data_IF_977626342724
#
_entry.id   IF_977626342724
#
_cell.length_a   1.000
_cell.length_b   1.000
_cell.length_c   1.000
_cell.angle_alpha   90.00
_cell.angle_beta   90.00
_cell.angle_gamma   90.00
#
_symmetry.space_group_name_H-M   'P 1'
#
loop_
_entity.id
_entity.type
_entity.pdbx_description
1 polymer ?
#
# COMPACT_ATOMS: atom_id res chain seq x y z
N UNK A 1 10.58 17.69 10.28
CA UNK A 1 11.50 16.37 10.81
C UNK A 1 12.83 15.97 9.94
N UNK A 2 13.76 16.14 9.90
CA UNK A 2 14.38 15.53 8.88
C UNK A 2 14.33 13.57 9.30
N UNK A 3 13.36 13.21 8.02
CA UNK A 3 13.49 11.74 8.11
C UNK A 3 14.69 10.72 7.89
N UNK A 4 15.45 11.57 7.01
CA UNK A 4 17.03 10.64 7.42
C UNK A 4 16.99 9.65 5.92
N UNK A 5 16.53 10.30 4.67
CA UNK A 5 16.05 9.23 3.55
C UNK A 5 16.05 9.86 2.26
N UNK A 6 16.54 11.49 2.18
CA UNK A 6 17.00 12.47 1.15
C UNK A 6 17.81 11.31 0.34
N UNK A 7 18.08 11.18 -0.78
CA UNK A 7 18.63 11.05 -1.93
C UNK A 7 18.49 9.22 -1.74
N UNK A 8 17.31 8.66 -1.00
CA UNK A 8 17.34 7.65 -1.27
C UNK A 8 16.74 6.72 -2.34
N UNK A 9 16.75 5.95 -2.58
CA UNK A 9 15.58 5.12 -4.03
C UNK A 9 14.17 3.82 -3.51
N UNK A 10 13.55 4.12 -4.06
CA UNK A 10 11.99 3.95 -3.70
C UNK A 10 11.54 3.69 -5.11
N UNK A 11 11.03 2.09 -4.85
CA UNK A 11 9.93 1.31 -5.81
C UNK A 11 8.37 1.23 -5.24
N UNK A 12 7.56 2.66 -5.66
CA UNK A 12 6.27 2.52 -5.17
C UNK A 12 5.57 1.11 -5.74
N UNK A 13 4.40 0.43 -6.11
CA UNK A 13 3.99 -0.27 -6.89
C UNK A 13 2.62 0.50 -6.73
N UNK A 14 1.57 0.15 -8.10
CA UNK A 14 0.37 0.64 -7.82
C UNK A 14 0.02 1.94 -7.28
N UNK A 15 1.08 2.89 -7.98
CA UNK A 15 1.51 4.49 -7.75
C UNK A 15 0.35 5.66 -8.50
N UNK A 16 0.09 5.17 -9.49
CA UNK A 16 -1.04 6.14 -10.28
C UNK A 16 -1.66 7.03 -9.70
N UNK A 17 -3.15 6.64 -8.31
CA UNK A 17 -3.66 7.16 -7.99
C UNK A 17 -3.67 6.43 -6.19
N UNK A 18 -4.72 6.91 -5.65
CA UNK A 18 -5.28 6.52 -4.49
C UNK A 18 -3.69 6.39 -3.29
N UNK A 19 -3.40 5.58 -2.68
CA UNK A 19 -2.45 5.34 -1.56
C UNK A 19 -1.14 5.30 -1.93
N UNK A 20 -0.93 4.38 -3.08
CA UNK A 20 0.39 4.68 -3.71
C UNK A 20 0.52 5.45 -4.14
N UNK A 21 -0.01 6.88 -4.66
CA UNK A 21 0.39 8.20 -5.30
C UNK A 21 0.61 8.95 -4.11
N UNK A 22 -0.06 8.87 -2.99
CA UNK A 22 0.26 9.48 -1.79
C UNK A 22 1.56 9.03 -1.21
N UNK A 23 1.81 8.11 -1.09
CA UNK A 23 2.85 7.08 -0.73
C UNK A 23 4.16 7.73 -1.77
N UNK A 24 4.04 7.81 -2.97
CA UNK A 24 5.08 8.17 -3.69
C UNK A 24 5.38 9.60 -3.49
N UNK A 25 4.29 10.68 -3.88
CA UNK A 25 4.76 11.81 -3.44
C UNK A 25 4.94 12.13 -1.63
N UNK A 26 4.37 11.38 -0.67
CA UNK A 26 5.70 11.87 0.28
C UNK A 26 6.84 11.72 0.33
N UNK A 27 7.02 10.72 0.20
CA UNK A 27 8.50 10.03 -0.58
C UNK A 27 8.98 10.91 -1.25
N UNK A 28 9.01 11.16 -2.33
CA UNK A 28 9.60 12.03 -2.98
C UNK A 28 9.81 14.11 -2.35
N UNK A 29 8.57 13.82 -1.38
CA UNK A 29 8.63 15.53 -0.44
C UNK A 29 10.04 15.40 0.60
N UNK A 30 10.27 13.79 0.85
CA UNK A 30 11.55 13.94 1.69
C UNK A 30 12.70 13.51 0.69
N UNK A 31 12.29 14.21 -0.10
CA UNK A 31 14.03 14.01 -1.30
C UNK A 31 14.20 12.52 -1.72
N UNK A 32 13.60 11.93 -1.44
CA UNK A 32 13.43 10.30 -2.28
C UNK A 32 13.45 9.96 -3.49
N UNK A 33 14.27 9.12 -4.91
CA UNK A 33 14.18 9.08 -5.90
C UNK A 33 13.42 8.11 -6.03
N UNK A 34 12.02 8.23 -7.01
CA UNK A 34 11.09 7.75 -6.97
C UNK A 34 10.59 6.57 -8.04
N UNK A 35 10.67 5.40 -8.13
CA UNK A 35 10.11 4.22 -9.67
C UNK A 35 8.93 4.26 -9.49
N UNK A 36 7.84 5.00 -10.00
CA UNK A 36 6.52 4.90 -9.69
C UNK A 36 5.62 3.63 -10.74
N UNK A 37 4.75 2.74 -10.42
CA UNK A 37 3.74 1.72 -11.61
C UNK A 37 2.49 2.02 -11.37
N UNK A 38 2.03 1.98 -12.74
CA UNK A 38 0.63 1.82 -12.65
C UNK A 38 0.75 1.34 -14.17
N UNK A 39 -1.05 0.83 -14.22
CA UNK A 39 -1.72 0.42 -15.99
C UNK A 39 -1.81 1.67 -16.75
N UNK A 40 -2.39 3.09 -15.88
CA UNK A 40 -2.82 4.33 -16.77
C UNK A 40 -1.37 5.36 -16.94
N UNK A 41 -1.39 5.30 -18.17
CA UNK A 41 0.05 6.37 -18.08
C UNK A 41 -0.29 8.09 -17.86
N UNK A 42 -1.31 8.16 -18.35
CA UNK A 42 -1.75 9.44 -18.00
C UNK A 42 -1.45 10.18 -16.93
N UNK A 43 -2.54 8.81 -15.60
CA UNK A 43 -2.19 9.54 -14.41
C UNK A 43 -0.53 9.34 -13.90
N UNK A 44 -0.08 8.51 -14.29
CA UNK A 44 1.20 8.17 -14.11
C UNK A 44 2.25 9.52 -14.90
N UNK A 45 1.86 10.05 -15.60
CA UNK A 45 2.49 11.24 -15.78
C UNK A 45 2.32 12.57 -14.90
N UNK A 46 0.70 12.40 -14.48
CA UNK A 46 0.74 13.48 -13.45
C UNK A 46 1.39 13.06 -12.14
N UNK A 47 1.63 11.96 -11.67
CA UNK A 47 2.67 12.13 -10.30
C UNK A 47 3.77 12.39 -10.63
N UNK A 48 4.24 11.66 -11.72
CA UNK A 48 5.59 12.27 -12.33
C UNK A 48 5.64 13.79 -12.29
N UNK A 49 5.04 14.50 -12.77
CA UNK A 49 5.07 15.92 -12.79
C UNK A 49 5.55 16.58 -11.19
N UNK A 50 4.35 15.94 -10.70
CA UNK A 50 4.21 16.24 -9.65
C UNK A 50 5.38 16.25 -8.39
N UNK A 51 6.32 14.45 -8.31
CA UNK A 51 7.25 14.16 -8.21
C UNK A 51 8.45 15.14 -8.31
N UNK A 52 8.36 15.38 -9.73
CA UNK A 52 10.01 16.10 -10.19
C UNK A 52 9.85 17.61 -9.75
N UNK A 53 8.54 18.40 -9.32
CA UNK A 53 8.72 19.44 -9.30
C UNK A 53 8.98 19.58 -7.43
N UNK A 54 8.98 18.46 -6.77
CA UNK A 54 9.32 18.37 -5.39
C UNK A 54 11.08 18.34 -5.86
N UNK A 55 11.70 18.35 -6.58
CA UNK A 55 13.26 17.58 -7.30
C UNK A 55 13.50 16.54 -6.79
N UNK A 56 12.86 15.25 -7.38
CA UNK A 56 13.54 14.10 -7.28
C UNK A 56 13.49 13.58 -8.70
N UNK A 57 14.34 12.72 -8.67
CA UNK A 57 14.66 11.97 -9.94
C UNK A 57 12.94 10.60 -10.06
N UNK A 58 12.38 10.65 -11.00
CA UNK A 58 10.99 9.88 -11.12
C UNK A 58 11.38 8.86 -12.67
N UNK A 59 11.52 7.26 -12.31
CA UNK A 59 11.09 6.48 -13.07
C UNK A 59 9.72 5.93 -13.56
N UNK A 60 9.56 5.72 -14.49
CA UNK A 60 8.05 5.21 -14.97
C UNK A 60 8.39 3.91 -15.33
N UNK A 61 7.32 3.18 -14.93
CA UNK A 61 6.90 1.51 -15.33
C UNK A 61 5.48 1.38 -15.72
N UNK A 62 5.31 1.93 -17.02
CA UNK A 62 3.55 1.16 -17.38
C UNK A 62 3.40 -0.15 -17.58
N UNK A 63 2.70 -0.78 -16.60
CA UNK A 63 2.04 -2.24 -16.87
C UNK A 63 1.49 -2.55 -15.77
N UNK A 64 0.93 -3.86 -15.48
CA UNK A 64 0.12 -4.65 -14.42
C UNK A 64 1.41 -5.21 -13.56
N UNK A 65 1.57 -4.88 -12.26
CA UNK A 65 2.69 -5.48 -11.10
C UNK A 65 2.55 -6.93 -11.30
N UNK A 66 1.40 -7.71 -11.28
CA UNK A 66 0.95 -9.23 -11.52
C UNK A 66 1.80 -9.85 -12.36
N UNK A 67 1.97 -9.21 -13.53
CA UNK A 67 2.99 -9.88 -14.48
C UNK A 67 4.23 -9.84 -14.35
N UNK A 68 4.91 -10.87 -14.51
CA UNK A 68 6.31 -10.67 -14.54
C UNK A 68 7.56 -10.02 -14.71
N UNK A 69 6.48 -9.66 -16.62
CA UNK A 69 7.48 -8.92 -16.64
C UNK A 69 7.57 -7.47 -16.53
N UNK A 70 6.55 -6.77 -15.92
CA UNK A 70 6.40 -5.52 -14.98
C UNK A 70 7.13 -5.70 -13.71
N UNK A 71 7.17 -6.81 -13.15
CA UNK A 71 8.12 -6.97 -11.94
C UNK A 71 9.16 -6.52 -12.09
N UNK A 72 10.16 -7.45 -13.65
CA UNK A 72 11.28 -7.30 -13.53
C UNK A 72 11.95 -6.13 -14.40
N UNK A 73 10.74 -5.41 -15.26
CA UNK A 73 10.72 -3.84 -15.20
C UNK A 73 11.30 -2.93 -14.20
N UNK A 74 10.33 -2.91 -13.06
CA UNK A 74 10.71 -2.23 -11.46
C UNK A 74 12.28 -2.78 -10.65
N UNK A 75 12.34 -3.83 -11.04
CA UNK A 75 13.43 -4.16 -10.42
C UNK A 75 14.87 -3.76 -11.52
N UNK A 76 15.13 -3.56 -12.31
CA UNK A 76 15.79 -3.31 -13.50
C UNK A 76 15.81 -1.67 -13.76
N UNK A 77 14.75 -1.08 -13.02
CA UNK A 77 15.08 0.24 -13.81
C UNK A 77 15.50 0.77 -12.26
N UNK A 78 14.68 0.31 -11.18
CA UNK A 78 15.62 0.75 -9.65
C UNK A 78 16.58 -0.42 -8.96
N UNK A 79 17.73 -1.11 -9.63
CA UNK A 79 18.63 -2.35 -9.20
C UNK A 79 18.71 -1.89 -7.71
N UNK A 80 18.82 -1.10 -7.24
CA UNK A 80 19.54 -0.98 -5.99
C UNK A 80 18.22 -0.27 -5.03
N UNK A 81 16.93 -0.66 -5.00
CA UNK A 81 16.06 0.12 -4.16
C UNK A 81 16.67 -0.35 -2.11
N UNK A 82 16.21 1.34 -2.22
CA UNK A 82 16.39 1.49 -0.07
C UNK A 82 15.13 1.36 0.57
N UNK A 83 13.97 1.76 -0.43
CA UNK A 83 12.47 1.50 -0.07
C UNK A 83 11.43 0.72 -1.00
N UNK A 84 10.78 -0.33 -0.83
CA UNK A 84 9.31 -0.77 -1.32
C UNK A 84 8.25 -0.92 -1.02
N UNK A 85 7.83 -0.10 -1.75
CA UNK A 85 6.22 0.20 -1.13
C UNK A 85 5.28 -0.73 -1.97
N UNK A 86 4.75 -1.59 -1.65
CA UNK A 86 4.10 -3.15 -1.89
C UNK A 86 2.48 -2.43 -2.32
N UNK A 87 1.77 -2.25 -2.90
CA UNK A 87 0.58 -2.13 -3.16
C UNK A 87 0.23 -2.54 -4.81
N UNK A 88 -1.66 -2.72 -4.81
CA UNK A 88 -2.33 -3.23 -5.97
C UNK A 88 -4.04 -3.37 -5.28
N UNK A 89 -4.67 -3.07 -6.29
CA UNK A 89 -6.12 -3.18 -6.18
C UNK A 89 -6.58 -4.29 -5.45
N UNK A 90 -7.80 -4.20 -4.33
CA UNK A 90 -8.44 -5.25 -3.88
C UNK A 90 -9.47 -5.65 -4.39
N UNK A 91 -9.88 -6.83 -4.84
CA UNK A 91 -10.80 -7.79 -5.31
C UNK A 91 -12.18 -6.85 -5.21
N UNK A 92 -13.42 -6.67 -5.74
CA UNK A 92 -15.19 -6.23 -5.08
C UNK A 92 -15.08 -7.54 -3.49
N UNK A 93 -16.14 -6.48 -3.16
CA UNK A 93 -17.12 -7.11 -2.13
C UNK A 93 -17.69 -8.21 -2.81
N UNK A 94 -17.91 -9.40 -2.03
CA UNK A 94 -18.86 -10.38 -2.63
C UNK A 94 -19.16 -11.27 -1.16
N UNK A 95 -19.65 -12.54 -1.74
CA UNK A 95 -20.29 -13.43 -1.38
C UNK A 95 -19.48 -14.89 -1.42
N UNK A 96 -18.92 -15.50 -0.48
CA UNK A 96 -18.35 -16.78 -0.27
C UNK A 96 -19.27 -18.00 -1.44
N UNK A 97 -20.30 -17.79 -1.37
CA UNK A 97 -20.79 -18.64 -2.72
C UNK A 97 -20.32 -18.61 -3.98
N UNK A 98 -20.11 -16.96 -4.00
CA UNK A 98 -20.20 -16.42 -5.44
C UNK A 98 -18.31 -16.79 -6.03
N UNK A 99 -17.44 -17.28 -5.27
CA UNK A 99 -16.14 -17.44 -5.14
C UNK A 99 -15.46 -18.31 -5.86
N UNK A 100 -15.33 -18.79 -6.73
CA UNK A 100 -14.83 -20.18 -7.37
C UNK A 100 -13.19 -19.52 -7.43
N UNK A 101 -12.37 -21.33 -7.61
CA UNK A 101 -10.99 -21.16 -7.65
C UNK A 101 -10.46 -19.97 -8.19
N UNK A 102 -10.86 -19.56 -9.09
CA UNK A 102 -9.61 -18.74 -10.15
C UNK A 102 -10.38 -17.32 -9.68
N UNK A 103 -11.42 -16.92 -8.90
CA UNK A 103 -11.61 -15.44 -8.33
C UNK A 103 -10.77 -15.56 -6.63
N UNK A 104 -10.31 -16.83 -5.83
CA UNK A 104 -9.57 -17.14 -4.60
C UNK A 104 -7.82 -16.89 -5.41
N UNK A 105 -7.71 -17.82 -6.21
CA UNK A 105 -6.38 -17.73 -7.38
C UNK A 105 -6.17 -15.42 -7.36
N UNK A 106 -6.72 -15.58 -8.05
CA UNK A 106 -6.53 -13.99 -8.41
C UNK A 106 -6.11 -12.88 -7.53
N UNK A 107 -7.01 -12.80 -6.39
CA UNK A 107 -6.86 -12.31 -5.11
C UNK A 107 -5.86 -12.76 -4.23
N UNK A 108 -4.99 -14.46 -4.41
CA UNK A 108 -3.84 -14.55 -3.80
C UNK A 108 -2.96 -13.80 -4.77
N UNK A 109 -3.03 -14.11 -5.49
CA UNK A 109 -1.87 -13.50 -7.21
C UNK A 109 -1.78 -12.00 -6.54
N UNK A 110 -2.68 -11.22 -6.91
CA UNK A 110 -2.81 -9.42 -6.84
C UNK A 110 -2.56 -9.32 -5.68
N UNK A 111 -2.79 -9.64 -4.48
CA UNK A 111 -2.86 -9.15 -2.91
C UNK A 111 -1.83 -9.93 -1.74
N UNK A 112 -1.18 -10.91 -1.99
CA UNK A 112 -0.13 -11.63 -1.82
C UNK A 112 1.06 -12.12 -2.31
N UNK A 113 0.82 -12.96 -3.26
CA UNK A 113 2.31 -13.43 -3.61
C UNK A 113 2.83 -12.72 -5.21
N UNK A 114 1.95 -11.26 -5.69
CA UNK A 114 2.98 -10.52 -6.29
C UNK A 114 3.49 -9.30 -5.15
N UNK A 115 3.18 -9.24 -4.36
CA UNK A 115 3.97 -8.76 -3.02
C UNK A 115 4.98 -9.48 -2.71
N UNK A 116 4.73 -10.54 -2.23
CA UNK A 116 6.01 -11.43 -1.57
C UNK A 116 7.23 -11.89 -3.01
N UNK A 117 6.43 -11.68 -4.40
CA UNK A 117 7.90 -11.84 -5.23
C UNK A 117 8.26 -10.55 -5.61
N UNK A 118 8.07 -9.19 -5.23
CA UNK A 118 8.68 -8.06 -5.17
C UNK A 118 9.85 -7.66 -3.69
N UNK A 119 8.87 -8.24 -2.71
CA UNK A 119 10.09 -8.48 -1.22
C UNK A 119 11.16 -9.24 -1.91
N UNK A 120 11.24 -10.66 -2.06
CA UNK A 120 11.81 -11.21 -2.86
C UNK A 120 13.13 -10.39 -4.08
N UNK A 121 12.87 -10.15 -4.60
CA UNK A 121 13.72 -9.31 -5.42
C UNK A 121 14.65 -8.24 -5.12
N UNK A 122 14.57 -7.80 -3.91
CA UNK A 122 14.81 -6.50 -3.35
C UNK A 122 15.90 -6.96 -2.14
N UNK A 123 15.46 -7.95 -1.26
CA UNK A 123 15.41 -8.35 0.26
C UNK A 123 16.86 -8.61 0.31
N UNK A 124 17.56 -9.66 -0.34
CA UNK A 124 18.74 -9.44 -0.46
C UNK A 124 20.06 -8.57 -0.62
N UNK A 125 19.71 -7.90 -1.81
CA UNK A 125 20.39 -6.14 -1.59
C UNK A 125 20.21 -5.18 -1.01
N UNK A 126 19.16 -5.26 -0.23
CA UNK A 126 18.70 -4.44 1.63
C UNK A 126 19.43 -5.07 2.28
N UNK A 127 19.40 -6.39 2.83
CA UNK A 127 20.16 -6.83 4.04
C UNK A 127 22.19 -6.95 3.30
N UNK A 128 21.90 -6.68 2.61
CA UNK A 128 23.67 -6.70 2.27
C UNK A 128 23.89 -5.23 2.74
N UNK A 129 23.60 -4.02 1.89
CA UNK A 129 23.55 -2.79 2.16
C UNK A 129 23.04 -2.21 3.58
N UNK A 130 22.71 -3.86 4.26
CA UNK A 130 22.53 -2.78 5.89
C UNK A 130 21.33 -1.78 5.87
N UNK A 131 20.29 -1.49 4.98
CA UNK A 131 19.18 -0.65 4.92
C UNK A 131 17.82 -1.30 4.28
N UNK A 132 17.17 -0.72 4.73
CA UNK A 132 16.17 -1.62 3.93
C UNK A 132 14.89 -0.97 4.12
N UNK A 133 13.71 -0.80 3.70
CA UNK A 133 12.37 -0.34 4.19
C UNK A 133 11.34 -0.59 3.15
N UNK A 134 10.58 -1.76 4.03
CA UNK A 134 9.32 -2.65 3.30
C UNK A 134 8.25 -2.05 3.86
N UNK A 135 7.42 -1.88 3.22
CA UNK A 135 5.99 -1.10 3.59
C UNK A 135 5.16 -1.64 2.28
N UNK A 136 3.86 -2.65 3.33
CA UNK A 136 2.72 -3.66 2.44
C UNK A 136 1.75 -2.62 2.75
N UNK A 137 1.01 -1.80 1.78
CA UNK A 137 -0.03 -1.55 1.91
C UNK A 137 -1.23 -2.47 1.90
N UNK A 138 -2.17 -2.79 3.03
CA UNK A 138 -2.79 -4.18 3.55
C UNK A 138 -4.37 -3.60 3.64
N UNK A 139 -5.36 -4.11 4.18
CA UNK A 139 -6.30 -3.96 4.72
C UNK A 139 -6.47 -3.69 6.99
N UNK A 140 -7.22 -2.92 6.92
CA UNK A 140 -8.17 -2.97 8.12
C UNK A 140 -8.58 -4.30 8.34
N UNK A 141 -9.34 -5.06 7.03
CA UNK A 141 -10.09 -6.53 7.13
C UNK A 141 -9.16 -7.42 7.61
N UNK A 142 -7.71 -7.43 7.85
CA UNK A 142 -6.97 -7.84 8.67
C UNK A 142 -7.29 -8.35 9.81
N UNK A 143 -7.05 -7.38 10.74
CA UNK A 143 -7.69 -7.52 12.01
C UNK A 143 -9.35 -7.23 12.45
N UNK A 144 -9.63 -6.80 11.89
CA UNK A 144 -11.29 -6.94 11.53
C UNK A 144 -12.19 -7.39 10.72
N UNK A 145 -11.82 -8.68 10.12
CA UNK A 145 -12.33 -9.41 8.85
C UNK A 145 -13.81 -9.44 8.69
N UNK A 146 -14.63 -8.86 7.85
CA UNK A 146 -15.73 -9.11 7.55
C UNK A 146 -16.18 -9.76 6.21
N UNK A 147 -16.91 -10.62 6.41
CA UNK A 147 -17.57 -11.73 5.31
C UNK A 147 -17.20 -11.15 4.17
N UNK A 148 -18.33 -10.17 3.52
CA UNK A 148 -17.50 -9.88 1.95
C UNK A 148 -16.66 -9.20 1.37
N UNK A 149 -15.67 -9.31 2.28
CA UNK A 149 -14.30 -9.01 2.07
C UNK A 149 -13.15 -9.95 1.94
N UNK A 150 -13.93 -11.39 1.91
CA UNK A 150 -12.93 -12.82 2.31
C UNK A 150 -11.88 -13.34 1.59
N UNK A 151 -11.85 -12.51 0.01
CA UNK A 151 -10.98 -12.83 -0.92
C UNK A 151 -9.97 -11.90 -0.80
N UNK A 152 -9.88 -10.81 -0.11
CA UNK A 152 -9.08 -9.74 0.28
C UNK A 152 -8.25 -9.72 1.48
N UNK A 153 -8.88 -10.30 2.71
CA UNK A 153 -8.96 -10.57 4.23
C UNK A 153 -7.55 -12.13 3.64
N UNK A 154 -8.11 -12.82 3.57
CA UNK A 154 -7.59 -14.02 3.33
C UNK A 154 -6.11 -14.05 2.62
N UNK A 155 -6.06 -13.25 0.96
CA UNK A 155 -4.69 -12.79 0.70
C UNK A 155 -3.66 -11.99 1.95
N UNK A 156 -4.35 -11.15 2.07
CA UNK A 156 -3.63 -9.77 2.84
C UNK A 156 -2.98 -10.21 4.38
N UNK A 157 -4.49 -11.35 5.14
CA UNK A 157 -3.98 -12.35 6.09
C UNK A 157 -2.43 -12.56 5.94
N UNK A 158 -2.67 -13.61 4.94
CA UNK A 158 -1.51 -14.18 4.37
C UNK A 158 0.10 -13.85 4.52
N UNK A 159 -0.15 -11.87 3.54
CA UNK A 159 0.60 -11.45 3.25
C UNK A 159 1.26 -11.33 4.74
N UNK A 160 0.67 -10.75 5.57
CA UNK A 160 0.84 -9.91 6.74
C UNK A 160 1.54 -11.05 7.81
N UNK A 161 1.54 -12.63 7.60
CA UNK A 161 1.80 -13.79 8.30
C UNK A 161 3.40 -13.49 8.41
N UNK A 162 3.65 -13.68 6.74
CA UNK A 162 4.80 -14.12 6.06
C UNK A 162 5.80 -12.87 6.11
N UNK A 163 5.36 -11.69 6.04
CA UNK A 163 6.17 -10.61 6.43
C UNK A 163 6.43 -10.62 8.04
N UNK A 164 5.52 -10.86 8.45
CA UNK A 164 5.77 -10.94 10.07
C UNK A 164 7.28 -11.96 10.47
N UNK A 165 7.20 -13.18 9.82
CA UNK A 165 8.09 -14.00 10.16
C UNK A 165 9.54 -13.26 9.25
N UNK A 166 9.17 -12.85 8.39
CA UNK A 166 10.84 -12.46 7.39
C UNK A 166 11.21 -11.05 8.51
N UNK A 167 10.36 -10.03 9.04
CA UNK A 167 10.66 -8.90 9.40
C UNK A 167 11.83 -9.40 10.94
N UNK A 168 11.78 -10.49 11.38
CA UNK A 168 12.47 -11.00 12.51
C UNK A 168 13.55 -11.60 12.26
N UNK A 169 13.46 -12.20 10.93
CA UNK A 169 14.86 -12.62 10.07
C UNK A 169 15.79 -11.87 9.87
N UNK A 170 15.48 -10.44 9.17
CA UNK A 170 16.09 -9.53 8.43
C UNK A 170 16.49 -8.27 9.55
N UNK A 171 15.82 -7.84 10.72
CA UNK A 171 15.70 -6.97 11.45
C UNK A 171 17.62 -6.65 11.94
N UNK A 172 18.07 -7.70 12.20
CA UNK A 172 19.43 -7.67 12.44
C UNK A 172 20.65 -6.63 11.15
N UNK A 173 19.94 -6.70 10.29
CA UNK A 173 20.45 -6.05 8.88
C UNK A 173 20.14 -4.54 8.32
N UNK A 174 19.26 -4.03 9.90
CA UNK A 174 18.40 -2.88 10.00
C UNK A 174 17.36 -2.95 8.54
N UNK A 175 16.95 -4.17 8.01
CA UNK A 175 15.86 -4.17 6.94
C UNK A 175 14.86 -4.51 7.64
N UNK A 176 13.48 -3.53 7.76
CA UNK A 176 12.56 -3.34 8.38
C UNK A 176 11.48 -3.63 7.28
N UNK A 177 10.14 -4.56 8.01
CA UNK A 177 8.96 -5.04 7.29
C UNK A 177 7.55 -4.41 7.97
N UNK A 178 7.05 -3.98 7.68
CA UNK A 178 5.78 -2.90 7.89
C UNK A 178 4.89 -3.22 7.30
N UNK A 179 3.47 -3.33 7.69
CA UNK A 179 2.22 -3.24 7.52
C UNK A 179 1.53 -1.89 7.35
N UNK A 180 0.97 -1.29 6.73
CA UNK A 180 -0.36 -0.40 6.83
C UNK A 180 -1.66 -0.61 6.20
N UNK A 181 -2.37 -0.66 6.91
CA UNK A 181 -3.84 -1.31 7.13
C UNK A 181 -4.86 -0.10 7.25
N UNK A 182 -5.52 0.59 5.74
CA UNK A 182 -5.86 2.11 5.79
C UNK A 182 -7.60 1.35 6.09
N UNK A 183 -8.30 2.35 6.46
CA UNK A 183 -9.78 1.85 6.90
C UNK A 183 -10.33 3.33 6.25
N UNK A 184 -11.23 3.24 4.69
CA UNK A 184 -12.17 4.64 5.11
C UNK A 184 -11.30 5.84 4.86
N UNK A 185 -10.14 5.38 3.78
CA UNK A 185 -9.37 6.79 3.23
C UNK A 185 -10.20 7.41 2.55
N UNK A 186 -10.07 8.60 1.70
CA UNK A 186 -10.85 9.46 0.88
C UNK A 186 -9.75 9.08 -1.01
N UNK A 187 -10.28 7.94 -1.08
CA UNK A 187 -9.78 7.75 -2.14
C UNK A 187 -10.94 7.31 -3.21
N UNK A 188 -10.39 6.68 -4.71
CA UNK A 188 -11.38 6.45 -5.44
C UNK A 188 -11.96 5.23 -5.27
N UNK A 189 -11.56 4.13 -4.73
CA UNK A 189 -11.98 2.94 -3.88
C UNK A 189 -13.11 3.15 -2.96
N UNK A 190 -12.98 4.75 -2.15
CA UNK A 190 -14.07 5.21 -1.05
C UNK A 190 -15.10 5.50 -2.11
N UNK A 191 -14.90 5.98 -2.67
CA UNK A 191 -16.37 6.51 -3.86
C UNK A 191 -16.50 5.57 -4.49
N UNK A 192 -16.33 4.55 -4.86
CA UNK A 192 -16.64 3.31 -5.28
C UNK A 192 -17.36 2.60 -4.17
N UNK A 193 -16.85 2.31 -3.22
CA UNK A 193 -17.35 1.88 -1.62
C UNK A 193 -18.73 2.49 -1.50
N UNK A 194 -18.82 3.79 -1.51
CA UNK A 194 -20.21 5.18 -1.29
C UNK A 194 -21.17 4.82 -2.50
N UNK A 195 -20.84 4.32 -3.60
CA UNK A 195 -21.92 4.54 -4.96
C UNK A 195 -22.19 2.89 -4.65
N UNK A 196 -21.65 1.66 -4.48
CA UNK A 196 -22.63 0.67 -4.29
C UNK A 196 -23.37 0.47 -2.74
N UNK A 197 -22.37 1.36 -1.84
CA UNK A 197 -23.59 1.59 -0.82
C UNK A 197 -25.27 2.09 -0.87
N UNK A 198 -24.71 3.27 -2.03
CA UNK A 198 -25.90 4.47 -2.38
C UNK A 198 -26.82 3.34 -3.55
N UNK A 199 -26.55 2.80 -4.14
CA UNK A 199 -27.34 1.79 -5.38
C UNK A 199 -27.76 0.64 -4.34
N UNK A 200 -26.84 -0.35 -3.35
CA UNK A 200 -27.49 -0.95 -2.64
C UNK A 200 -29.50 -0.45 -1.65
N UNK A 201 -28.43 0.74 -0.95
CA UNK A 201 -29.96 1.50 -0.09
C UNK A 201 -30.48 2.13 -0.92
N UNK A 202 -30.98 2.58 -2.52
CA UNK A 202 -32.15 3.64 -2.75
C UNK A 202 -31.63 4.84 -2.57
N UNK A 203 -30.13 5.17 -1.73
CA UNK A 203 -29.86 6.60 -1.28
C UNK A 203 -28.91 7.65 -1.93
N UNK A 204 -29.11 8.73 -2.03
CA UNK A 204 -27.85 9.31 -2.74
C UNK A 204 -26.66 9.26 -2.27
N UNK A 205 -25.26 9.06 -3.13
CA UNK A 205 -24.15 9.06 -2.50
C UNK A 205 -23.30 9.91 -1.43
N UNK A 206 -24.09 11.31 -1.64
CA UNK A 206 -23.90 11.83 -0.47
C UNK A 206 -24.39 11.75 0.91
N UNK A 207 -25.31 11.01 0.84
CA UNK A 207 -25.91 10.59 1.94
C UNK A 207 -25.04 9.12 2.51
N UNK A 208 -24.93 8.31 1.40
CA UNK A 208 -23.79 6.77 1.85
C UNK A 208 -22.54 7.48 2.22
N UNK A 209 -22.03 8.93 1.75
CA UNK A 209 -20.57 9.14 2.35
C UNK A 209 -20.72 9.64 4.10
N UNK A 210 -22.12 10.29 4.02
CA UNK A 210 -22.39 11.12 5.33
C UNK A 210 -22.46 9.80 6.44
N UNK A 211 -23.20 8.83 6.32
CA UNK A 211 -23.11 7.58 7.19
C UNK A 211 -22.11 6.13 7.27
N UNK A 212 -20.94 6.48 6.17
CA UNK A 212 -19.66 6.00 6.23
C UNK A 212 -19.07 6.73 6.73
N UNK A 213 -18.96 8.54 7.58
CA UNK A 213 -18.50 9.22 8.10
C UNK A 213 -18.94 8.81 9.60
N UNK A 214 -20.24 8.76 9.93
CA UNK A 214 -20.77 8.55 11.32
C UNK A 214 -20.10 6.95 11.71
N UNK A 215 -19.62 6.24 10.81
CA UNK A 215 -18.74 4.77 11.04
C UNK A 215 -17.39 4.65 12.02
N UNK A 216 -16.88 6.21 12.00
CA UNK A 216 -15.44 6.50 11.88
C UNK A 216 -15.63 7.23 13.23
N UNK A 217 -14.57 6.92 13.76
CA UNK A 217 -14.34 7.89 15.46
C UNK A 217 -14.21 8.89 15.21
N UNK A 218 -13.38 9.57 14.46
CA UNK A 218 -13.10 10.75 14.13
C UNK A 218 -13.62 11.42 13.54
N UNK A 219 -15.15 10.72 12.76
CA UNK A 219 -16.12 11.50 11.77
C UNK A 219 -15.95 11.83 11.02
N UNK A 220 -14.62 11.67 10.50
CA UNK A 220 -14.59 12.45 8.91
C UNK A 220 -13.65 10.37 8.18
N UNK A 221 -13.49 10.60 6.35
CA UNK A 221 -12.88 9.99 5.84
C UNK A 221 -11.36 10.87 6.29
N UNK A 222 -10.40 9.77 5.99
CA UNK A 222 -9.11 9.90 6.28
C UNK A 222 -8.73 10.71 4.90
N UNK A 223 -7.40 11.61 4.89
CA UNK A 223 -7.02 12.02 3.60
C UNK A 223 -6.01 10.96 3.10
N UNK A 224 -5.28 11.24 1.83
CA UNK A 224 -4.28 9.86 1.24
C UNK A 224 -3.17 10.94 1.45
N UNK A 225 -3.08 11.90 1.77
CA UNK A 225 -1.37 12.65 2.38
C UNK A 225 -1.65 11.90 3.87
N UNK A 226 -2.40 11.62 4.88
CA UNK A 226 -2.21 11.51 5.96
C UNK A 226 -1.42 9.66 5.95
N UNK A 227 -2.29 9.25 5.43
CA UNK A 227 -1.78 7.53 4.91
C UNK A 227 -0.37 7.73 4.01
N UNK A 228 0.37 8.40 3.49
CA UNK A 228 1.44 8.84 2.54
C UNK A 228 2.37 9.35 3.77
N UNK A 229 1.63 10.70 4.81
CA UNK A 229 3.43 10.83 5.58
C UNK A 229 3.40 9.81 6.47
N UNK A 230 2.51 8.59 7.21
CA UNK A 230 2.55 7.84 8.04
C UNK A 230 3.89 6.73 7.17
N UNK A 231 3.59 6.59 5.51
CA UNK A 231 3.96 5.79 4.98
C UNK A 231 5.69 6.45 5.10
N UNK A 232 6.09 7.42 4.37
CA UNK A 232 7.09 8.22 4.94
C UNK A 232 7.72 8.11 5.95
N UNK A 233 7.17 8.45 7.42
CA UNK A 233 7.93 8.42 8.43
C UNK A 233 8.16 6.73 9.06
N UNK A 234 7.48 5.77 8.36
CA UNK A 234 8.09 4.53 8.19
C UNK A 234 9.27 3.60 7.68
N UNK A 235 8.89 4.14 6.81
CA UNK A 235 10.77 4.40 5.57
C UNK A 235 11.87 5.53 6.44
N UNK A 236 11.19 6.06 7.07
CA UNK A 236 12.66 6.38 8.21
C UNK A 236 13.76 6.65 8.27
N UNK A 237 14.95 7.23 8.99
CA UNK A 237 15.52 6.72 9.72
C UNK A 237 15.35 6.08 11.23
N UNK A 238 14.73 6.99 11.74
CA UNK A 238 13.84 7.19 13.11
C UNK A 238 12.93 5.97 13.29
N UNK A 239 12.33 5.36 12.00
CA UNK A 239 11.44 4.07 12.46
C UNK A 239 12.38 2.75 12.18
N UNK A 240 14.06 3.11 12.38
CA UNK A 240 14.91 1.56 12.20
C UNK A 240 14.47 1.05 13.41
N UNK A 241 13.94 1.12 14.44
CA UNK A 241 13.31 0.03 15.91
C UNK A 241 11.68 -0.34 15.66
N UNK A 242 10.93 -0.12 14.29
CA UNK A 242 10.02 -0.40 14.15
C UNK A 242 9.56 -1.24 13.06
N UNK A 243 9.34 -2.73 13.52
CA UNK A 243 9.64 -3.81 12.14
C UNK A 243 8.51 -5.28 12.88
N UNK A 244 8.09 -5.80 11.60
CA UNK A 244 6.80 -6.34 11.85
C UNK A 244 5.49 -5.87 12.19
N UNK A 245 5.21 -4.28 11.89
CA UNK A 245 3.79 -3.97 12.86
C UNK A 245 3.09 -3.94 11.77
N UNK A 246 2.02 -3.95 12.33
CA UNK A 246 0.22 -3.75 11.50
C UNK A 246 -0.12 -2.28 12.21
N UNK A 247 0.14 -1.20 11.62
CA UNK A 247 0.31 0.42 11.63
C UNK A 247 -1.32 0.24 11.12
N UNK A 248 -2.43 0.64 11.57
CA UNK A 248 -3.45 1.06 11.54
C UNK A 248 -4.01 2.35 11.19
N UNK A 249 -4.50 2.57 10.19
CA UNK A 249 -4.89 4.15 9.73
C UNK A 249 -6.47 4.52 9.59
N UNK A 250 -7.26 3.99 10.51
CA UNK A 250 -9.06 4.09 10.67
C UNK A 250 -9.82 5.40 11.22
N UNK A 251 -8.65 6.72 11.64
CA UNK A 251 -9.70 7.32 12.30
C UNK A 251 -10.02 6.84 13.94
N UNK A 252 -9.40 5.71 14.33
CA UNK A 252 -9.85 5.61 15.75
C UNK A 252 -11.16 4.25 16.11
N UNK A 253 -10.94 3.86 14.27
CA UNK A 253 -12.05 3.01 14.77
C UNK A 253 -12.16 1.67 15.25
N UNK A 254 -10.93 1.40 15.05
CA UNK A 254 -10.38 -0.12 15.95
C UNK A 254 -11.12 -0.37 17.02
N UNK A 255 -11.83 -1.13 17.57
CA UNK A 255 -12.22 -1.15 19.06
C UNK A 255 -11.63 -2.47 20.09
N UNK A 256 -10.44 -3.12 19.39
CA UNK A 256 -9.39 -3.97 19.84
C UNK A 256 -8.66 -3.17 20.80
N UNK A 257 -7.61 -4.09 21.41
CA UNK A 257 -6.14 -3.23 21.95
C UNK A 257 -5.00 -3.42 21.28
N UNK A 258 -5.33 -4.57 20.74
CA UNK A 258 -3.92 -4.90 20.10
C UNK A 258 -4.34 -5.56 18.90
#
# INVERSE_FOLDING_TARGET
MDLGIQGKNAIVCASSRGLGRACAIALAREGVNVTINGRNEEALAEVTRTCTELGTVVQVVVGDVTTAKTREQLLNMCPQPDILVTNNAGPAPGNIKDWDYDAWIGALEANMITHMLMIRGVLDGMVERRFGRIINITSAMVKTPKAPMGLSTGARAGLTSVCKALSIEVAHANVTINNMLPERINTDRQKFMAEMQSNLQGISVEEAYKQIEKTIAAGRLGLPEEFGDACAFLCSAQAGFISGQNLQLDGGSYEGLI
#
